data_IF_741551284582
#
_entry.id   IF_741551284582
#
_cell.length_a   1.000
_cell.length_b   1.000
_cell.length_c   1.000
_cell.angle_alpha   90.00
_cell.angle_beta   90.00
_cell.angle_gamma   90.00
#
_symmetry.space_group_name_H-M   'P 1'
#
loop_
_entity.id
_entity.type
_entity.pdbx_description
1 polymer ?
#
# COMPACT_ATOMS: atom_id res chain seq x y z
N UNK A 1 2.96 11.80 18.60
CA UNK A 1 3.73 12.05 17.09
C UNK A 1 2.70 10.66 16.33
N UNK A 2 2.40 11.52 14.59
CA UNK A 2 1.29 11.06 14.19
C UNK A 2 2.50 9.78 13.25
N UNK A 3 1.62 9.30 13.21
CA UNK A 3 2.40 7.70 13.04
C UNK A 3 1.73 6.85 11.21
N UNK A 4 2.51 6.65 10.47
CA UNK A 4 1.44 5.87 9.20
C UNK A 4 1.93 4.61 8.43
N UNK A 5 0.63 3.84 8.19
CA UNK A 5 1.31 2.51 7.76
C UNK A 5 1.07 2.88 6.31
N UNK A 6 1.56 2.88 5.47
CA UNK A 6 1.65 2.53 3.61
C UNK A 6 1.74 1.26 3.50
N UNK A 7 0.71 1.27 2.63
CA UNK A 7 0.30 -0.11 1.63
C UNK A 7 0.22 -0.08 0.69
N UNK A 8 1.14 -0.50 -0.41
CA UNK A 8 1.26 -0.17 -1.67
C UNK A 8 1.47 -1.29 -2.48
N UNK A 9 0.77 -1.44 -3.35
CA UNK A 9 0.61 -2.70 -4.91
C UNK A 9 2.25 -2.47 -5.66
N UNK A 10 2.86 -3.06 -5.68
CA UNK A 10 3.99 -2.71 -6.00
C UNK A 10 4.17 -2.96 -7.95
N UNK A 11 3.32 -4.07 -8.51
CA UNK A 11 2.58 -3.91 -9.83
C UNK A 11 1.41 -2.58 -10.35
N UNK A 12 1.36 -2.18 -9.71
CA UNK A 12 -0.02 -1.18 -10.24
C UNK A 12 0.22 0.04 -10.14
N UNK A 13 1.85 0.05 -8.48
CA UNK A 13 2.18 1.31 -8.05
C UNK A 13 0.73 1.80 -7.58
N UNK A 14 0.03 1.49 -7.18
CA UNK A 14 -1.75 1.61 -6.45
C UNK A 14 -1.28 1.93 -4.75
N UNK A 15 -1.09 2.87 -4.38
CA UNK A 15 -2.13 2.96 -2.89
C UNK A 15 -3.29 2.42 -1.86
N UNK A 16 -3.07 1.41 -1.93
CA UNK A 16 -4.44 0.55 -1.06
C UNK A 16 -4.43 1.47 0.23
N UNK A 17 -4.03 1.42 1.16
CA UNK A 17 -4.21 2.42 1.75
C UNK A 17 -3.36 2.97 2.96
N UNK A 18 -2.98 4.20 3.89
CA UNK A 18 -2.64 5.22 4.51
C UNK A 18 -3.04 4.84 5.81
N UNK A 19 -2.76 3.74 6.77
CA UNK A 19 -3.62 4.07 7.84
C UNK A 19 -3.15 5.28 8.97
N UNK A 20 -3.65 5.95 9.44
CA UNK A 20 -2.94 7.31 10.26
C UNK A 20 -3.60 6.78 11.72
N UNK A 21 -2.41 6.66 12.67
CA UNK A 21 -2.78 6.61 14.26
C UNK A 21 -1.51 7.33 14.73
N UNK A 22 -1.62 7.32 16.07
CA UNK A 22 -0.88 7.48 17.21
C UNK A 22 0.41 6.51 17.22
N UNK A 23 0.12 5.26 17.20
CA UNK A 23 0.80 4.17 17.24
C UNK A 23 0.48 3.16 16.42
N UNK A 24 1.12 2.49 15.76
CA UNK A 24 1.08 1.64 14.71
C UNK A 24 1.53 0.09 15.21
N UNK A 25 0.73 -0.91 16.07
CA UNK A 25 1.22 -2.02 16.55
C UNK A 25 0.51 -2.85 15.35
N UNK A 26 1.49 -4.51 15.77
CA UNK A 26 1.16 -5.58 14.68
C UNK A 26 -0.58 -5.92 14.64
N UNK A 27 -1.02 -5.57 15.70
CA UNK A 27 -2.75 -5.97 15.96
C UNK A 27 -3.56 -4.94 14.89
N UNK A 28 -2.81 -3.81 14.42
CA UNK A 28 -3.47 -2.55 13.73
C UNK A 28 -2.72 -2.86 12.45
N UNK A 29 -1.89 -3.51 11.95
CA UNK A 29 -1.06 -3.85 10.65
C UNK A 29 -2.16 -4.99 10.21
N UNK A 30 -2.59 -6.14 11.01
CA UNK A 30 -3.20 -7.14 10.73
C UNK A 30 -4.85 -6.60 10.33
N UNK A 31 -5.48 -5.83 11.49
CA UNK A 31 -6.68 -5.18 10.72
C UNK A 31 -6.38 -4.63 9.64
N UNK A 32 -5.90 -3.64 8.96
CA UNK A 32 -5.60 -2.90 7.59
C UNK A 32 -5.56 -3.63 6.47
N UNK A 33 -4.79 -4.77 6.69
CA UNK A 33 -4.79 -6.12 5.98
C UNK A 33 -5.44 -7.15 5.77
N UNK A 34 -6.22 -7.36 6.73
CA UNK A 34 -7.44 -8.22 6.70
C UNK A 34 -8.52 -7.27 5.75
N UNK A 35 -9.00 -6.25 6.06
CA UNK A 35 -9.35 -5.21 5.00
C UNK A 35 -8.75 -5.11 3.96
N UNK A 36 -7.62 -4.52 3.64
CA UNK A 36 -7.27 -4.92 2.32
C UNK A 36 -7.16 -6.07 1.75
N UNK A 37 -7.16 -7.42 1.99
CA UNK A 37 -7.48 -9.10 1.50
C UNK A 37 -8.93 -9.32 0.94
N UNK A 38 -10.17 -8.40 2.32
CA UNK A 38 -11.56 -8.47 1.98
C UNK A 38 -12.22 -7.79 0.50
N UNK A 39 -11.29 -6.57 0.39
CA UNK A 39 -11.44 -5.94 -0.77
C UNK A 39 -10.94 -6.13 -2.01
N UNK A 40 -9.35 -6.73 -2.29
CA UNK A 40 -8.59 -6.77 -3.03
C UNK A 40 -7.87 -8.33 -3.60
N UNK A 41 -8.80 -9.03 -2.17
CA UNK A 41 -8.41 -10.65 -2.71
C UNK A 41 -6.96 -10.66 -2.10
N UNK A 42 -6.73 -11.81 -1.55
CA UNK A 42 -5.32 -12.33 -0.69
C UNK A 42 -4.01 -11.98 -1.92
N UNK A 43 -3.00 -11.21 -1.61
CA UNK A 43 -1.39 -11.35 -2.33
C UNK A 43 -0.89 -12.83 -2.51
N UNK A 44 -0.19 -13.15 -3.51
CA UNK A 44 0.87 -14.18 -3.05
C UNK A 44 1.64 -14.19 -2.23
N UNK A 45 2.98 -12.61 -2.03
CA UNK A 45 3.76 -12.07 -1.16
C UNK A 45 3.12 -10.90 -0.41
N UNK A 46 3.32 -10.89 0.46
CA UNK A 46 3.70 -9.78 1.33
C UNK A 46 4.97 -9.58 1.74
N UNK A 47 5.52 -7.91 0.90
CA UNK A 47 6.46 -7.96 1.78
C UNK A 47 6.63 -6.70 2.15
N UNK A 48 7.81 -6.43 3.38
CA UNK A 48 7.91 -5.51 4.89
C UNK A 48 9.02 -5.38 5.03
N UNK A 49 9.66 -4.35 5.70
CA UNK A 49 10.58 -4.15 6.40
C UNK A 49 10.89 -5.05 7.52
N UNK A 50 12.41 -5.26 8.20
CA UNK A 50 11.82 -5.86 9.59
C UNK A 50 11.95 -4.48 10.88
N UNK A 51 10.39 -3.87 10.65
CA UNK A 51 10.01 -3.06 11.78
C UNK A 51 9.63 -4.21 12.53
N UNK A 52 9.75 -3.77 13.86
CA UNK A 52 8.89 -4.80 14.96
C UNK A 52 7.61 -4.75 14.67
N UNK A 53 7.05 -4.10 14.51
CA UNK A 53 5.38 -4.48 13.85
C UNK A 53 5.20 -5.47 12.98
N UNK A 54 6.44 -5.85 11.73
CA UNK A 54 5.90 -6.47 10.63
C UNK A 54 6.53 -8.25 11.08
N UNK A 55 7.89 -8.18 12.17
CA UNK A 55 8.61 -9.30 12.86
C UNK A 55 7.70 -9.82 13.82
N UNK A 56 6.21 -9.62 14.05
CA UNK A 56 5.82 -9.88 15.50
C UNK A 56 4.92 -11.15 14.92
N UNK A 57 4.96 -12.12 15.81
CA UNK A 57 4.57 -13.64 15.82
C UNK A 57 2.98 -13.56 15.77
N UNK A 58 2.45 -12.39 15.71
CA UNK A 58 1.15 -12.34 15.30
C UNK A 58 0.84 -11.49 14.19
N UNK A 59 1.54 -11.27 13.50
CA UNK A 59 1.43 -10.93 12.22
C UNK A 59 2.04 -11.94 11.04
N UNK A 60 2.80 -12.35 11.80
CA UNK A 60 3.46 -13.99 10.74
C UNK A 60 2.39 -15.26 11.58
N UNK A 61 1.96 -15.27 12.72
CA UNK A 61 1.07 -16.29 12.19
C UNK A 61 -0.05 -15.62 11.60
N UNK A 62 -1.13 -14.83 11.10
CA UNK A 62 -1.74 -14.21 10.95
C UNK A 62 -1.58 -14.16 9.31
N UNK A 63 -0.43 -13.86 8.88
CA UNK A 63 0.00 -14.52 7.31
C UNK A 63 0.20 -15.83 7.18
N UNK A 64 0.77 -16.67 7.81
CA UNK A 64 0.35 -17.91 7.59
C UNK A 64 -0.88 -18.51 7.48
N UNK A 65 -1.87 -17.86 8.48
CA UNK A 65 -3.60 -18.27 8.14
C UNK A 65 -3.89 -18.08 6.92
N UNK A 66 -3.65 -16.47 6.03
CA UNK A 66 -3.92 -16.13 5.02
C UNK A 66 -3.40 -17.13 3.88
N UNK A 67 -2.35 -17.80 4.16
CA UNK A 67 -1.63 -18.52 3.00
C UNK A 67 -0.65 -17.41 2.41
N UNK A 68 -0.30 -16.08 3.04
CA UNK A 68 0.75 -15.34 2.42
C UNK A 68 1.83 -15.74 2.54
N UNK A 69 3.08 -15.58 1.51
CA UNK A 69 3.84 -15.36 1.51
C UNK A 69 4.54 -14.03 2.32
N UNK A 70 5.76 -14.28 3.41
CA UNK A 70 6.37 -13.43 3.64
C UNK A 70 7.65 -13.03 3.30
N UNK A 71 8.11 -12.30 2.50
CA UNK A 71 8.61 -11.47 2.10
C UNK A 71 10.02 -10.25 2.84
N UNK A 72 10.24 -10.78 3.88
CA UNK A 72 11.22 -9.79 4.49
C UNK A 72 12.58 -9.30 3.80
N UNK A 73 12.74 -8.24 3.86
CA UNK A 73 14.11 -7.68 3.13
C UNK A 73 14.91 -8.53 3.74
N UNK A 74 16.17 -8.40 3.16
CA UNK A 74 17.37 -9.35 3.84
C UNK A 74 18.51 -7.96 4.11
N UNK A 75 19.32 -8.43 5.79
CA UNK A 75 19.76 -7.82 6.19
C UNK A 75 20.90 -6.61 5.34
N UNK A 76 21.01 -5.61 5.07
CA UNK A 76 22.12 -4.82 4.08
C UNK A 76 21.81 -5.08 2.42
N UNK A 77 20.04 -5.24 2.71
CA UNK A 77 20.10 -4.86 1.25
C UNK A 77 18.82 -4.07 0.91
N UNK A 78 18.92 -2.25 1.01
CA UNK A 78 17.60 -1.44 1.00
C UNK A 78 16.93 -1.36 -0.29
N UNK A 79 17.66 -2.05 -1.18
CA UNK A 79 17.46 -2.02 -2.59
C UNK A 79 15.84 -2.81 -3.15
N UNK A 80 15.79 -3.58 -1.78
CA UNK A 80 14.66 -4.48 -2.37
C UNK A 80 13.44 -3.78 -1.93
N UNK A 81 13.71 -2.61 -0.98
CA UNK A 81 12.68 -1.52 -0.31
C UNK A 81 12.42 -0.32 -1.04
N UNK A 82 12.96 -0.39 -2.73
CA UNK A 82 12.99 1.02 -3.39
C UNK A 82 11.67 1.38 -3.66
N UNK A 83 10.90 0.65 -3.87
CA UNK A 83 9.12 1.19 -4.01
C UNK A 83 8.24 2.00 -2.88
N UNK A 84 8.37 1.58 -1.78
CA UNK A 84 8.05 1.97 -0.60
C UNK A 84 8.95 2.71 -0.31
N UNK A 85 10.28 3.06 -0.17
CA UNK A 85 11.00 4.04 -0.12
C UNK A 85 10.71 5.33 -0.90
N UNK A 86 10.45 4.96 -2.07
CA UNK A 86 10.32 6.66 -2.67
C UNK A 86 8.88 6.74 -2.90
N UNK A 87 8.03 6.10 -2.26
CA UNK A 87 6.79 6.33 -2.31
C UNK A 87 6.55 7.14 -0.57
N UNK A 88 7.15 6.55 0.31
CA UNK A 88 7.02 7.53 1.46
C UNK A 88 8.14 8.76 1.95
N UNK A 89 9.15 8.88 0.96
CA UNK A 89 9.72 10.17 -0.15
C UNK A 89 8.51 11.27 -0.54
N UNK A 90 7.94 10.68 -1.50
CA UNK A 90 6.81 11.61 -1.63
C UNK A 90 6.37 11.74 -1.10
N UNK A 91 5.42 11.03 -0.14
CA UNK A 91 4.29 10.74 0.68
C UNK A 91 5.02 12.11 1.88
N UNK A 92 5.56 11.90 1.94
CA UNK A 92 6.85 12.89 2.98
C UNK A 92 6.45 14.03 2.79
N UNK A 93 6.75 14.47 1.36
CA UNK A 93 7.82 15.75 0.70
C UNK A 93 6.07 16.61 0.07
N UNK A 94 5.11 15.45 -0.52
CA UNK A 94 3.99 16.40 -0.79
C UNK A 94 2.61 16.40 0.17
N UNK A 95 3.06 16.00 0.84
CA UNK A 95 1.98 15.77 2.08
C UNK A 95 1.89 16.03 3.74
N UNK A 96 2.97 15.68 3.90
CA UNK A 96 3.48 15.75 5.57
C UNK A 96 4.02 17.23 5.76
N UNK A 97 4.79 17.55 4.68
CA UNK A 97 5.94 18.87 5.32
C UNK A 97 5.18 19.93 4.60
N UNK A 98 4.50 19.95 3.92
CA UNK A 98 3.46 20.92 3.59
C UNK A 98 2.23 21.23 4.26
N UNK A 99 2.11 20.74 5.44
CA UNK A 99 0.93 20.93 6.28
C UNK A 99 1.09 20.74 7.83
N UNK A 100 0.53 21.83 8.88
CA UNK A 100 1.09 21.59 9.79
C UNK A 100 -0.65 21.24 10.45
N UNK A 101 -0.77 19.92 10.87
CA UNK A 101 -2.18 19.33 10.99
C UNK A 101 -1.87 19.49 12.70
N UNK A 102 -3.07 19.88 13.11
CA UNK A 102 -3.89 20.68 14.42
C UNK A 102 -4.20 19.16 14.60
N UNK A 103 -4.91 18.53 14.79
CA UNK A 103 -6.05 16.84 15.28
C UNK A 103 -5.43 15.75 14.06
N UNK A 104 -5.33 14.28 14.77
CA UNK A 104 -5.47 13.67 13.83
C UNK A 104 -6.77 13.35 12.90
N UNK A 105 -7.67 13.74 12.83
CA UNK A 105 -8.89 13.59 12.16
C UNK A 105 -8.65 14.02 11.24
N UNK A 106 -8.11 15.21 11.04
CA UNK A 106 -8.05 16.06 10.07
C UNK A 106 -6.74 15.45 9.54
N UNK A 107 -5.85 15.14 9.88
CA UNK A 107 -4.43 14.40 8.90
C UNK A 107 -5.08 13.06 8.39
N UNK A 108 -6.04 12.43 8.83
CA UNK A 108 -6.47 11.29 8.14
C UNK A 108 -7.25 12.16 6.79
N UNK A 109 -7.88 12.95 6.91
CA UNK A 109 -9.50 13.27 5.99
C UNK A 109 -7.97 14.38 4.56
N UNK A 110 -7.13 14.61 4.89
CA UNK A 110 -6.30 15.27 4.34
C UNK A 110 -5.13 14.49 3.47
N UNK A 111 -4.52 13.24 4.00
CA UNK A 111 -3.90 11.78 3.79
C UNK A 111 -4.70 11.40 2.93
N UNK A 112 -6.36 10.76 3.32
CA UNK A 112 -6.39 10.36 2.19
C UNK A 112 -7.05 11.03 0.73
N UNK A 113 -7.19 11.90 1.18
CA UNK A 113 -7.47 13.56 -0.52
C UNK A 113 -6.36 12.92 -1.14
N UNK A 114 -4.67 13.28 -0.27
CA UNK A 114 -3.67 12.79 -1.46
C UNK A 114 -3.31 11.52 -1.78
N UNK A 115 -3.77 10.71 -1.16
CA UNK A 115 -3.64 9.00 -1.39
C UNK A 115 -4.61 8.78 -2.62
N UNK A 116 -5.81 9.92 -2.97
CA UNK A 116 -7.21 9.51 -4.10
C UNK A 116 -6.16 10.55 -5.01
N UNK A 117 -5.55 11.48 -4.74
CA UNK A 117 -4.69 12.13 -5.90
C UNK A 117 -3.95 11.54 -6.57
N UNK A 118 -2.99 10.76 -5.68
CA UNK A 118 -1.81 9.91 -6.15
C UNK A 118 -2.15 9.21 -6.99
N UNK A 119 -3.46 8.20 -6.67
CA UNK A 119 -4.39 6.64 -7.62
C UNK A 119 -4.64 7.25 -8.91
N UNK A 120 -5.10 8.36 -8.75
CA UNK A 120 -6.28 9.29 -9.96
C UNK A 120 -5.82 10.36 -10.78
N UNK A 121 -4.91 10.92 -10.21
CA UNK A 121 -4.98 12.08 -11.20
C UNK A 121 -3.27 12.28 -11.44
N UNK A 122 -2.03 11.65 -10.48
CA UNK A 122 -0.72 11.78 -10.94
C UNK A 122 -0.39 10.49 -11.71
N UNK A 123 0.40 11.10 -12.93
CA UNK A 123 1.03 10.40 -13.55
C UNK A 123 2.45 9.77 -13.16
N UNK A 124 2.74 8.14 -13.39
CA UNK A 124 3.60 7.64 -13.14
C UNK A 124 4.63 7.58 -14.65
N UNK A 125 5.74 7.73 -14.11
CA UNK A 125 6.61 7.29 -15.70
C UNK A 125 6.92 5.36 -15.54
N UNK A 126 6.88 5.12 -14.56
CA UNK A 126 7.00 3.82 -14.36
C UNK A 126 5.79 3.26 -14.69
N UNK A 127 4.48 3.76 -15.14
CA UNK A 127 3.24 2.93 -15.76
C UNK A 127 3.28 3.68 -17.06
N UNK A 128 4.45 4.32 -17.72
CA UNK A 128 4.50 5.04 -19.21
C UNK A 128 3.88 5.94 -18.87
N UNK A 129 3.51 7.04 -18.10
CA UNK A 129 2.67 8.23 -17.54
C UNK A 129 1.59 7.92 -17.46
N UNK A 130 0.38 6.50 -16.66
CA UNK A 130 -0.74 6.41 -16.48
C UNK A 130 -0.93 6.36 -15.10
N UNK A 131 -1.87 7.11 -14.63
CA UNK A 131 -2.33 6.96 -13.07
C UNK A 131 -2.39 5.43 -12.76
N UNK A 132 -1.80 5.11 -11.64
CA UNK A 132 -1.63 3.52 -10.90
C UNK A 132 -3.41 3.35 -11.06
N UNK A 133 -4.24 3.82 -10.98
CA UNK A 133 -6.07 3.36 -11.03
C UNK A 133 -6.08 3.29 -12.85
N UNK A 134 -5.66 4.31 -13.77
CA UNK A 134 -5.50 3.46 -15.22
C UNK A 134 -4.98 2.32 -16.10
N UNK A 135 -3.68 2.65 -14.80
CA UNK A 135 -3.21 1.17 -15.78
C UNK A 135 -3.58 0.26 -15.02
N UNK A 136 -4.37 -0.11 -13.74
CA UNK A 136 -4.86 -1.15 -13.10
C UNK A 136 -6.12 -1.29 -14.59
N UNK A 137 -6.99 -0.67 -13.97
CA UNK A 137 -7.98 -1.01 -15.26
C UNK A 137 -7.74 -1.42 -16.55
N UNK A 138 -6.42 -0.94 -17.52
CA UNK A 138 -5.94 -1.50 -18.40
C UNK A 138 -5.78 -2.92 -18.35
N UNK A 139 -5.08 -3.86 -17.29
CA UNK A 139 -4.79 -4.43 -17.13
C UNK A 139 -5.83 -5.88 -16.91
N UNK A 140 -6.68 -5.00 -16.10
CA UNK A 140 -7.77 -6.17 -16.07
C UNK A 140 -8.69 -6.23 -16.98
N UNK A 141 -8.80 -4.84 -18.46
CA UNK A 141 -9.37 -5.37 -19.57
C UNK A 141 -8.45 -6.45 -20.40
N UNK A 142 -7.33 -6.43 -20.20
CA UNK A 142 -6.22 -7.33 -21.63
C UNK A 142 -6.84 -8.65 -20.39
N UNK A 143 -6.86 -8.77 -19.79
CA UNK A 143 -6.94 -10.21 -18.72
C UNK A 143 -7.88 -11.03 -18.46
N UNK A 144 -8.90 -10.21 -19.66
CA UNK A 144 -10.14 -11.29 -20.42
C UNK A 144 -9.92 -11.69 -21.36
N UNK A 145 -9.85 -13.03 -21.47
CA UNK A 145 -9.83 -13.86 -22.61
C UNK A 145 -11.16 -13.83 -23.00
N UNK A 146 -11.16 -14.14 -24.69
CA UNK A 146 -12.34 -13.33 -25.56
C UNK A 146 -13.42 -13.83 -24.93
N UNK A 147 -14.73 -13.16 -24.26
CA UNK A 147 -15.72 -13.55 -24.17
C UNK A 147 -16.21 -13.57 -25.33
N UNK A 148 -16.68 -14.87 -26.00
CA UNK A 148 -17.78 -15.23 -27.02
C UNK A 148 -18.90 -15.29 -26.07
N UNK A 149 -19.90 -14.16 -26.22
CA UNK A 149 -20.95 -14.33 -25.90
C UNK A 149 -22.39 -15.03 -26.84
N UNK A 150 -22.88 -16.21 -26.50
CA UNK A 150 -23.67 -16.97 -27.24
C UNK A 150 -24.89 -16.41 -26.83
N UNK A 151 -26.16 -16.19 -27.32
CA UNK A 151 -27.34 -16.76 -27.28
C UNK A 151 -28.01 -17.83 -26.72
#
# INVERSE_FOLDING_TARGET
ALKCLTVIDEYTRECLAIDVAGSIRSARVVEVLSRLISIHGAPQVLRSDNGPEFVSCALLRWAADQNLDMALIDPGKPWQNGTTERFNGKFRDECLSMKWFRHRLEAKVVIEQWRQHYNEVRPHSSLGNQTPVAFKKARLSTTQPEAVLQE
#
